data_IF_128098372427
#
_entry.id   IF_128098372427
#
_cell.length_a   1.000
_cell.length_b   1.000
_cell.length_c   1.000
_cell.angle_alpha   90.00
_cell.angle_beta   90.00
_cell.angle_gamma   90.00
#
_symmetry.space_group_name_H-M   'P 1'
#
loop_
_entity.id
_entity.type
_entity.pdbx_description
1 polymer ?
#
# COMPACT_ATOMS: atom_id res chain seq x y z
N UNK A 1 6.61 -11.18 -5.71
CA UNK A 1 5.84 -11.11 -4.64
C UNK A 1 5.46 -11.93 -3.60
N UNK A 2 6.79 -12.24 -2.60
CA UNK A 2 6.73 -12.92 -1.90
C UNK A 2 5.84 -13.73 -0.23
N UNK A 3 5.56 -12.80 0.10
CA UNK A 3 4.32 -12.77 0.93
C UNK A 3 2.51 -13.17 0.32
N UNK A 4 2.57 -12.45 -1.01
CA UNK A 4 1.18 -13.42 -1.95
C UNK A 4 1.90 -15.38 -1.92
N UNK A 5 2.70 -15.20 -2.48
CA UNK A 5 2.85 -16.52 -3.13
C UNK A 5 3.16 -17.51 -2.01
N UNK A 6 3.55 -17.00 -0.66
CA UNK A 6 4.01 -17.87 1.00
C UNK A 6 2.32 -17.79 1.38
N UNK A 7 1.46 -16.85 0.90
CA UNK A 7 0.42 -16.51 1.45
C UNK A 7 -0.71 -18.19 1.20
N UNK A 8 -0.74 -18.66 -0.53
CA UNK A 8 -1.07 -19.51 -1.37
C UNK A 8 -0.55 -20.32 -1.21
N UNK A 9 0.48 -20.47 -0.84
CA UNK A 9 1.25 -22.02 -0.98
C UNK A 9 1.02 -23.11 0.69
N UNK A 10 0.54 -21.91 1.21
CA UNK A 10 0.10 -22.32 2.62
C UNK A 10 -1.42 -22.48 2.55
N UNK A 11 -2.25 -21.82 2.60
CA UNK A 11 -3.59 -21.76 2.62
C UNK A 11 -4.36 -22.35 1.10
N UNK A 12 -3.56 -22.00 0.21
CA UNK A 12 -4.13 -22.99 -0.94
C UNK A 12 -5.07 -21.64 -1.68
N UNK A 13 -5.42 -20.24 -1.08
CA UNK A 13 -6.07 -19.35 -2.14
C UNK A 13 -6.48 -18.19 -0.53
N UNK A 14 -6.49 -16.97 -1.41
CA UNK A 14 -6.97 -15.61 -1.08
C UNK A 14 -8.42 -15.37 -0.76
N UNK A 15 -9.28 -15.29 -0.32
CA UNK A 15 -10.66 -15.07 0.26
C UNK A 15 -10.70 -13.90 0.03
N UNK A 16 -9.87 -12.93 1.19
CA UNK A 16 -10.01 -11.49 1.18
C UNK A 16 -8.92 -10.83 1.55
N UNK A 17 -8.60 -10.14 0.50
CA UNK A 17 -7.43 -8.76 0.80
C UNK A 17 -7.62 -7.70 1.87
N UNK A 18 -6.89 -7.26 2.54
CA UNK A 18 -7.18 -6.12 3.69
C UNK A 18 -5.96 -5.26 3.50
N UNK A 19 -6.07 -4.40 2.23
CA UNK A 19 -5.01 -3.40 2.56
C UNK A 19 -4.61 -2.16 3.60
N UNK A 20 -3.64 -3.12 4.64
CA UNK A 20 -4.15 -1.89 5.62
C UNK A 20 -2.74 -0.81 5.99
N UNK A 21 -1.69 -1.17 4.86
CA UNK A 21 -0.26 -0.59 5.16
C UNK A 21 -0.82 0.88 4.43
N UNK A 22 -0.53 1.91 5.75
CA UNK A 22 -0.71 3.08 5.06
C UNK A 22 0.20 4.32 6.30
N UNK A 23 0.72 5.41 5.36
CA UNK A 23 1.55 6.16 6.26
C UNK A 23 1.25 7.20 6.18
N UNK A 24 1.62 8.20 6.30
CA UNK A 24 1.39 9.90 6.57
C UNK A 24 2.65 10.78 7.00
N UNK A 25 2.82 11.90 6.46
CA UNK A 25 4.15 12.94 7.13
C UNK A 25 3.40 14.12 7.74
N UNK A 26 3.40 14.40 9.13
CA UNK A 26 2.84 15.12 10.28
C UNK A 26 3.39 16.39 9.85
N UNK A 27 2.61 17.19 9.56
CA UNK A 27 2.71 19.08 9.00
C UNK A 27 1.62 19.32 9.81
N UNK A 28 2.24 21.02 10.55
CA UNK A 28 1.02 21.24 10.39
C UNK A 28 -0.09 22.26 9.40
N UNK A 29 -1.21 21.85 9.21
CA UNK A 29 -2.22 22.07 8.03
C UNK A 29 -1.79 24.11 7.92
N UNK A 30 -1.66 24.83 8.58
CA UNK A 30 -1.77 26.12 8.32
C UNK A 30 0.15 26.24 7.76
N UNK A 31 0.87 25.01 8.05
CA UNK A 31 2.06 25.36 7.59
C UNK A 31 2.10 24.96 6.09
N UNK A 32 2.21 25.13 4.57
CA UNK A 32 2.21 24.46 3.54
C UNK A 32 3.19 24.22 2.77
N UNK A 33 4.29 24.97 3.18
CA UNK A 33 5.51 25.22 2.52
C UNK A 33 6.02 23.46 3.76
N UNK A 34 5.82 23.18 4.59
CA UNK A 34 6.34 21.80 5.53
C UNK A 34 6.44 20.59 4.88
N UNK A 35 5.72 20.44 3.49
CA UNK A 35 5.45 19.34 2.59
C UNK A 35 6.32 19.35 1.45
N UNK A 36 6.76 18.50 0.95
CA UNK A 36 7.95 18.55 -0.15
C UNK A 36 7.00 17.62 -1.07
N UNK A 37 7.42 18.01 -2.21
CA UNK A 37 6.52 16.92 -3.04
C UNK A 37 7.00 15.21 -3.05
N UNK A 38 8.14 15.17 -2.63
CA UNK A 38 8.53 13.83 -2.03
C UNK A 38 7.44 13.05 -1.15
N UNK A 39 7.20 13.59 0.08
CA UNK A 39 6.27 13.62 0.69
C UNK A 39 5.22 13.28 0.61
N UNK A 40 4.44 13.44 -0.47
CA UNK A 40 3.32 13.39 -0.96
C UNK A 40 3.46 12.26 -2.58
N UNK A 41 4.94 11.87 -2.79
CA UNK A 41 4.89 10.58 -3.57
C UNK A 41 4.98 9.63 -2.58
N UNK A 42 5.61 9.88 -1.29
CA UNK A 42 5.67 8.29 -0.56
C UNK A 42 4.75 8.02 0.00
N UNK A 43 3.50 8.73 -0.13
CA UNK A 43 2.17 8.93 0.70
C UNK A 43 1.98 8.00 -0.70
N UNK A 44 1.75 8.63 -1.49
CA UNK A 44 0.77 8.03 -2.70
C UNK A 44 1.61 6.40 -2.91
N UNK A 45 3.31 6.19 -3.21
CA UNK A 45 3.22 5.21 -3.05
C UNK A 45 2.83 3.76 -2.56
N UNK A 46 2.82 4.14 -0.78
CA UNK A 46 1.92 2.94 -0.10
C UNK A 46 0.94 3.29 -0.03
N UNK A 47 -0.25 4.11 0.17
CA UNK A 47 -1.64 4.35 0.62
C UNK A 47 -2.07 3.73 -0.71
N UNK A 48 -1.67 4.30 -2.10
CA UNK A 48 -2.52 4.06 -3.39
C UNK A 48 -1.84 3.02 -4.40
N UNK A 49 -0.78 3.41 -4.86
CA UNK A 49 0.14 2.31 -5.92
C UNK A 49 0.09 0.73 -4.89
N UNK A 50 0.50 0.70 -3.75
CA UNK A 50 0.49 -0.63 -2.77
C UNK A 50 -0.73 -1.32 -2.60
N UNK A 51 -1.41 -0.85 -2.64
CA UNK A 51 -2.89 -1.60 -2.37
C UNK A 51 -3.49 -2.10 -3.83
N UNK A 52 -3.36 -1.40 -5.15
CA UNK A 52 -3.42 -1.49 -6.19
C UNK A 52 -2.54 -2.62 -6.71
N UNK A 53 -1.26 -3.03 -6.34
CA UNK A 53 -0.18 -3.60 -6.76
C UNK A 53 -0.57 -5.18 -5.73
N UNK A 54 -0.89 -4.87 -4.81
CA UNK A 54 -2.04 -6.35 -3.64
C UNK A 54 -2.80 -6.56 -4.57
N UNK A 55 -4.10 -5.47 -5.11
CA UNK A 55 -5.07 -6.15 -5.91
C UNK A 55 -4.52 -7.01 -6.90
N UNK A 56 -3.80 -6.62 -8.05
CA UNK A 56 -3.19 -7.45 -8.76
C UNK A 56 -2.21 -8.77 -8.63
N UNK A 57 -1.84 -8.67 -7.18
CA UNK A 57 -1.30 -9.72 -6.90
C UNK A 57 -2.04 -11.19 -6.86
N UNK A 58 -3.22 -10.25 -6.07
CA UNK A 58 -4.01 -11.51 -5.36
C UNK A 58 -5.07 -11.67 -6.73
N UNK A 59 -5.05 -11.18 -7.49
CA UNK A 59 -6.78 -11.74 -8.62
C UNK A 59 -6.51 -12.66 -9.23
N UNK A 60 -7.34 -12.85 -9.50
CA UNK A 60 -7.81 -14.44 -9.78
C UNK A 60 -6.41 -15.05 -11.04
N UNK A 61 -6.07 -16.03 -11.02
CA UNK A 61 -4.98 -16.28 -12.14
C UNK A 61 -6.23 -18.02 -12.78
#
# INVERSE_FOLDING_TARGET
MHLVEETIKKFKKVDILVNNAGTTKFANHQKLDALTDQDFINIYKVNVVGPYQMIRAVEPI
#
